data_IF_747457122603
#
_entry.id   IF_747457122603
#
_cell.length_a   1.000
_cell.length_b   1.000
_cell.length_c   1.000
_cell.angle_alpha   90.00
_cell.angle_beta   90.00
_cell.angle_gamma   90.00
#
_symmetry.space_group_name_H-M   'P 1'
#
loop_
_entity.id
_entity.type
_entity.pdbx_description
1 polymer ?
#
# COMPACT_ATOMS: atom_id res chain seq x y z
N UNK A 1 10.93 39.89 -18.27
CA UNK A 1 10.75 39.29 -19.09
C UNK A 1 9.31 37.90 -18.00
N UNK A 2 8.56 38.06 -16.68
CA UNK A 2 8.22 37.04 -16.02
C UNK A 2 6.97 36.53 -16.42
N UNK A 3 6.14 35.52 -17.36
CA UNK A 3 4.82 35.71 -17.78
C UNK A 3 4.65 33.91 -17.32
N UNK A 4 3.77 33.79 -15.68
CA UNK A 4 3.41 32.58 -15.20
C UNK A 4 1.99 33.28 -14.33
N UNK A 5 1.48 34.18 -14.22
CA UNK A 5 0.58 34.39 -12.71
C UNK A 5 -0.22 35.33 -12.54
N UNK A 6 -1.21 35.05 -14.10
CA UNK A 6 -2.52 35.35 -14.60
C UNK A 6 -3.45 34.65 -15.41
N UNK A 7 -4.65 34.05 -14.78
CA UNK A 7 -5.43 34.93 -14.05
C UNK A 7 -6.24 33.39 -13.40
N UNK A 8 -6.24 33.05 -11.85
CA UNK A 8 -7.03 32.08 -11.17
C UNK A 8 -8.51 33.08 -10.99
N UNK A 9 -9.84 33.01 -11.82
CA UNK A 9 -10.69 33.69 -11.50
C UNK A 9 -11.24 33.71 -10.09
N UNK A 10 -11.62 35.04 -9.63
CA UNK A 10 -12.36 35.05 -8.22
C UNK A 10 -13.37 34.07 -8.06
N UNK A 11 -14.14 33.76 -8.70
CA UNK A 11 -15.04 32.78 -9.08
C UNK A 11 -14.87 31.16 -9.12
N UNK A 12 -13.71 30.55 -9.26
CA UNK A 12 -13.13 29.82 -9.02
C UNK A 12 -12.70 29.52 -7.76
N UNK A 13 -12.21 30.98 -7.58
CA UNK A 13 -11.29 30.07 -5.87
C UNK A 13 -12.34 30.43 -5.39
N UNK A 14 -13.81 31.22 -5.38
CA UNK A 14 -14.86 31.31 -3.87
C UNK A 14 -15.52 29.58 -4.57
N UNK A 15 -15.68 29.08 -5.56
CA UNK A 15 -16.31 27.74 -5.70
C UNK A 15 -15.45 26.78 -4.59
N UNK A 16 -14.17 26.73 -4.81
CA UNK A 16 -13.10 26.00 -4.04
C UNK A 16 -13.35 26.05 -2.75
N UNK A 17 -13.57 27.38 -2.43
CA UNK A 17 -13.54 27.72 -0.93
C UNK A 17 -15.28 27.58 -0.22
N UNK A 18 -16.28 27.23 -1.23
CA UNK A 18 -17.43 26.79 -1.13
C UNK A 18 -17.12 25.08 -0.86
N UNK A 19 -17.18 24.16 -1.92
CA UNK A 19 -16.62 23.07 -2.01
C UNK A 19 -15.71 22.51 -0.54
N UNK A 20 -14.59 23.30 -0.16
CA UNK A 20 -13.99 23.33 0.59
C UNK A 20 -12.87 22.42 -0.01
N UNK A 21 -12.53 22.63 -1.10
CA UNK A 21 -11.25 21.03 -2.00
C UNK A 21 -10.01 21.69 -1.90
N UNK A 22 -9.57 20.50 -1.04
CA UNK A 22 -8.43 20.25 -0.69
C UNK A 22 -7.03 20.89 -1.73
N UNK A 23 -7.39 20.03 -3.00
CA UNK A 23 -6.57 20.70 -4.19
C UNK A 23 -5.38 21.93 -4.22
N UNK A 24 -6.49 23.19 -3.83
CA UNK A 24 -6.52 24.04 -3.48
C UNK A 24 -5.76 24.92 -2.12
N UNK A 25 -5.93 23.43 -1.11
CA UNK A 25 -5.35 24.56 0.14
C UNK A 25 -3.58 24.60 -0.43
N UNK A 26 -3.55 25.87 0.19
CA UNK A 26 -2.12 26.39 0.05
C UNK A 26 -1.85 27.16 -1.45
N UNK A 27 -2.96 27.34 -1.83
CA UNK A 27 -2.85 27.42 -3.51
C UNK A 27 -3.40 29.10 -3.38
N UNK A 28 -4.45 29.85 -2.62
CA UNK A 28 -4.91 30.94 -2.29
C UNK A 28 -5.07 30.67 -1.32
N UNK A 29 -5.46 32.49 -0.74
CA UNK A 29 -6.48 32.45 0.59
C UNK A 29 -7.19 33.42 0.66
N UNK A 30 -7.96 33.44 1.64
CA UNK A 30 -9.61 34.03 1.30
C UNK A 30 -9.49 34.97 2.49
N UNK A 31 -9.45 36.27 2.13
CA UNK A 31 -9.82 37.90 3.02
C UNK A 31 -11.27 37.62 3.11
N UNK A 32 -11.46 37.98 4.17
CA UNK A 32 -13.11 38.25 4.57
C UNK A 32 -13.37 39.30 5.43
N UNK A 33 -13.85 40.69 4.72
CA UNK A 33 -13.95 41.81 4.63
C UNK A 33 -14.78 42.38 5.99
N UNK A 34 -15.81 41.52 6.68
CA UNK A 34 -16.56 41.62 7.34
C UNK A 34 -15.88 41.57 8.45
N UNK A 35 -15.00 40.55 8.46
CA UNK A 35 -14.37 40.32 9.81
C UNK A 35 -13.00 40.64 10.27
N UNK A 36 -12.48 40.87 8.71
CA UNK A 36 -10.68 40.84 8.90
C UNK A 36 -10.30 39.75 9.08
N UNK A 37 -10.54 38.69 8.89
CA UNK A 37 -9.95 37.63 9.25
C UNK A 37 -9.28 37.12 7.41
N UNK A 38 -8.06 36.18 7.35
CA UNK A 38 -7.78 35.78 6.09
C UNK A 38 -7.90 33.82 6.59
N UNK A 39 -8.38 32.96 5.39
CA UNK A 39 -8.58 31.99 5.35
C UNK A 39 -7.71 30.70 4.90
N UNK A 40 -7.71 29.93 4.75
CA UNK A 40 -7.72 28.32 3.87
C UNK A 40 -9.09 28.16 3.36
N UNK A 41 -8.76 27.79 1.81
CA UNK A 41 -9.51 27.49 1.20
C UNK A 41 -10.48 26.39 1.67
N UNK A 42 -9.84 25.57 2.67
CA UNK A 42 -10.62 23.99 3.44
C UNK A 42 -11.07 24.66 4.83
N UNK A 43 -10.84 25.82 4.95
CA UNK A 43 -11.49 26.03 6.69
C UNK A 43 -12.98 25.90 6.95
N UNK A 44 -13.23 25.05 7.68
CA UNK A 44 -13.99 24.66 8.38
C UNK A 44 -15.08 25.84 8.60
N UNK A 45 -14.76 26.77 9.43
CA UNK A 45 -15.95 27.89 9.17
C UNK A 45 -17.00 27.84 8.39
N UNK A 46 -17.96 28.87 8.30
CA UNK A 46 -19.37 28.74 7.87
C UNK A 46 -18.65 29.79 6.90
N UNK A 47 -19.03 29.58 5.20
CA UNK A 47 -18.26 29.36 4.46
C UNK A 47 -19.19 31.42 3.98
N UNK A 48 -18.19 32.35 4.22
CA UNK A 48 -18.63 33.55 4.10
C UNK A 48 -19.30 33.90 2.91
N UNK A 49 -20.17 34.93 2.67
CA UNK A 49 -20.79 35.19 1.14
C UNK A 49 -19.66 36.06 0.19
N UNK A 50 -19.73 35.83 -1.05
CA UNK A 50 -18.86 35.95 -2.18
C UNK A 50 -18.16 37.60 -2.10
N UNK A 51 -19.69 38.40 -1.60
CA UNK A 51 -19.15 39.63 -1.78
C UNK A 51 -18.21 40.11 -0.86
N UNK A 52 -18.26 39.04 0.61
CA UNK A 52 -17.33 39.45 1.23
C UNK A 52 -15.72 38.65 1.22
N UNK A 53 -15.81 38.21 0.19
CA UNK A 53 -14.37 37.15 0.06
C UNK A 53 -13.42 38.31 -1.12
N UNK A 54 -12.65 38.31 -0.78
CA UNK A 54 -11.28 38.73 -1.42
C UNK A 54 -10.00 37.38 -1.12
N UNK A 55 -9.55 37.32 -2.86
CA UNK A 55 -8.78 36.08 -2.79
C UNK A 55 -7.14 36.73 -2.74
N UNK A 56 -6.60 35.80 -2.66
CA UNK A 56 -4.29 36.58 -2.33
C UNK A 56 -4.11 35.06 -2.46
N UNK A 57 -2.76 35.48 -3.32
CA UNK A 57 -1.79 34.25 -3.83
C UNK A 57 -1.12 34.03 -2.82
N UNK A 58 -0.51 34.59 -1.91
CA UNK A 58 0.26 34.45 -0.67
C UNK A 58 -0.38 34.87 0.57
N UNK A 59 -0.13 34.42 1.77
CA UNK A 59 -0.73 34.53 2.52
C UNK A 59 0.16 36.49 3.31
N UNK A 60 1.09 36.61 2.89
CA UNK A 60 1.63 37.93 3.07
C UNK A 60 1.12 38.68 2.21
N UNK A 61 0.45 39.08 1.26
CA UNK A 61 -0.70 39.56 0.55
C UNK A 61 -1.79 39.93 1.18
N UNK A 62 -2.44 39.10 1.59
CA UNK A 62 -3.52 39.27 2.40
C UNK A 62 -2.81 39.76 3.98
N UNK A 63 -1.95 40.07 4.34
CA UNK A 63 -1.60 40.08 6.00
C UNK A 63 -1.30 41.67 5.03
N UNK A 64 -1.10 41.60 4.56
CA UNK A 64 -0.58 43.61 4.00
C UNK A 64 -1.74 44.40 3.44
N UNK A 65 -2.91 43.46 3.33
CA UNK A 65 -4.29 43.99 3.39
C UNK A 65 -4.97 44.16 4.22
N UNK A 66 -4.23 44.19 5.07
CA UNK A 66 -4.89 44.24 6.81
C UNK A 66 -5.36 43.26 7.13
N UNK A 67 -5.74 42.20 6.82
CA UNK A 67 -6.33 40.71 7.03
C UNK A 67 -5.29 39.85 8.03
N UNK A 68 -6.28 39.49 9.58
CA UNK A 68 -5.30 38.68 10.45
C UNK A 68 -5.75 37.53 10.20
N UNK A 69 -4.75 36.35 10.23
CA UNK A 69 -4.80 35.00 10.21
C UNK A 69 -5.81 34.28 10.54
N UNK A 70 -6.56 33.34 10.42
CA UNK A 70 -7.70 32.82 11.15
C UNK A 70 -7.25 31.64 12.00
N UNK A 71 -7.57 31.45 13.51
CA UNK A 71 -7.01 30.99 14.33
C UNK A 71 -7.79 29.11 14.45
N UNK A 72 -8.74 29.27 13.49
CA UNK A 72 -9.45 27.84 13.21
C UNK A 72 -8.09 27.14 12.19
N UNK A 73 -8.09 27.49 10.96
CA UNK A 73 -7.35 26.69 10.09
C UNK A 73 -6.14 26.82 9.69
N UNK A 74 -5.22 28.03 10.54
CA UNK A 74 -3.83 28.05 10.72
C UNK A 74 -3.38 28.26 9.47
N UNK A 75 -3.68 29.61 8.98
CA UNK A 75 -2.88 29.45 7.39
C UNK A 75 -1.56 29.37 7.55
N UNK A 76 -1.19 29.85 8.35
CA UNK A 76 0.92 29.60 8.66
C UNK A 76 0.51 27.91 8.09
N UNK A 77 0.52 27.24 8.88
CA UNK A 77 0.14 25.79 8.14
C UNK A 77 -0.50 25.14 6.95
N UNK A 78 -0.85 26.27 6.37
CA UNK A 78 -1.25 26.00 4.91
C UNK A 78 0.10 25.07 4.44
N UNK A 79 0.21 24.21 3.60
CA UNK A 79 1.06 23.35 2.82
C UNK A 79 1.43 24.65 1.66
N UNK A 80 2.90 24.63 1.72
CA UNK A 80 3.58 25.24 0.14
C UNK A 80 2.84 24.52 -0.89
N UNK A 81 2.72 25.32 -2.07
CA UNK A 81 1.87 24.88 -3.11
C UNK A 81 3.08 23.33 -3.90
N UNK A 82 3.68 22.81 -2.79
CA UNK A 82 3.79 21.10 -2.79
C UNK A 82 2.61 20.52 -2.40
N UNK A 83 1.92 19.49 -3.39
CA UNK A 83 0.89 18.56 -3.11
C UNK A 83 1.22 17.94 -1.91
N UNK A 84 0.47 18.64 -0.98
CA UNK A 84 -0.05 17.82 0.31
C UNK A 84 -0.52 18.63 1.12
N UNK A 85 -1.82 18.32 0.62
CA UNK A 85 -3.27 18.82 1.61
C UNK A 85 -3.24 18.03 3.06
N UNK A 86 -3.81 18.34 3.92
CA UNK A 86 -4.63 17.83 5.25
C UNK A 86 -5.25 16.33 5.04
N UNK A 87 -6.11 16.69 3.34
CA UNK A 87 -6.68 15.20 2.71
C UNK A 87 -6.01 14.27 2.56
N UNK A 88 -4.45 14.96 1.78
CA UNK A 88 -3.66 13.62 0.98
C UNK A 88 -3.19 13.10 2.46
N UNK A 89 -2.96 14.09 3.51
CA UNK A 89 -2.51 12.79 4.99
C UNK A 89 -3.39 11.86 5.19
N UNK A 90 -4.74 12.22 5.11
CA UNK A 90 -5.76 11.16 5.51
C UNK A 90 -5.76 10.10 4.37
N UNK A 91 -5.63 10.31 3.47
CA UNK A 91 -5.47 9.09 2.32
C UNK A 91 -3.72 8.78 2.57
N UNK A 92 -2.83 8.96 2.67
CA UNK A 92 -1.29 8.57 3.14
C UNK A 92 -1.45 7.54 4.22
N UNK A 93 -2.36 8.20 5.05
CA UNK A 93 -2.03 7.50 6.10
C UNK A 93 -2.91 6.25 6.49
N UNK A 94 -3.95 5.88 5.57
CA UNK A 94 -4.79 4.99 5.28
C UNK A 94 -4.09 4.32 3.76
N UNK A 95 -3.41 4.77 3.60
CA UNK A 95 -2.48 3.52 2.20
C UNK A 95 -1.30 2.88 3.32
N UNK A 96 -0.73 4.13 4.41
CA UNK A 96 0.27 3.66 5.00
C UNK A 96 -0.61 2.86 5.99
N UNK A 97 -1.19 2.64 6.38
CA UNK A 97 -2.46 1.78 7.45
C UNK A 97 -2.10 0.45 6.48
N UNK A 98 -2.67 0.53 5.69
CA UNK A 98 -2.83 -0.84 4.48
C UNK A 98 -1.64 -1.41 4.34
N UNK A 99 -0.69 -0.80 3.94
CA UNK A 99 1.03 -1.30 3.50
C UNK A 99 1.25 -1.96 5.06
N UNK A 100 0.75 -1.45 6.66
CA UNK A 100 1.11 -2.25 7.38
C UNK A 100 0.40 -3.52 7.29
N UNK A 101 -0.86 -3.46 7.38
CA UNK A 101 -1.32 -4.62 7.30
C UNK A 101 -1.69 -5.50 6.37
N UNK A 102 -0.57 -5.05 5.33
CA UNK A 102 0.01 -6.20 4.27
C UNK A 102 1.61 -6.65 4.68
N UNK A 103 1.87 -6.32 5.38
CA UNK A 103 3.17 -6.82 6.16
C UNK A 103 3.20 -8.01 7.05
N UNK A 104 3.51 -9.42 5.83
CA UNK A 104 3.12 -10.70 7.31
C UNK A 104 4.07 -10.73 8.71
N UNK A 105 4.97 -10.20 8.47
CA UNK A 105 5.73 -9.73 9.89
C UNK A 105 4.95 -9.63 11.08
N UNK A 106 3.74 -8.93 10.74
CA UNK A 106 2.66 -7.65 11.65
C UNK A 106 1.68 -9.44 11.85
N UNK A 107 1.74 -10.31 11.53
CA UNK A 107 0.49 -11.87 11.25
C UNK A 107 0.77 -12.63 12.64
N UNK A 108 1.96 -12.21 13.47
CA UNK A 108 2.82 -13.25 14.44
C UNK A 108 1.41 -13.86 15.80
N UNK A 109 2.13 -14.15 16.64
CA UNK A 109 0.87 -14.86 17.54
C UNK A 109 -0.24 -13.71 18.24
N UNK A 110 0.33 -12.49 18.64
CA UNK A 110 -0.83 -11.50 18.58
C UNK A 110 -1.41 -11.00 17.46
N UNK A 111 -3.04 -11.05 17.23
CA UNK A 111 -3.78 -10.89 16.32
C UNK A 111 -3.53 -9.02 16.28
N UNK A 112 -3.00 -8.66 15.00
CA UNK A 112 -2.80 -6.97 15.56
C UNK A 112 -4.11 -6.06 15.62
N UNK A 113 -4.03 -5.37 16.54
CA UNK A 113 -4.49 -4.64 17.01
C UNK A 113 -5.18 -3.71 16.63
N UNK A 114 -6.15 -2.37 16.02
CA UNK A 114 -6.60 -1.07 15.31
C UNK A 114 -5.63 -0.43 16.61
N UNK A 115 -5.66 -0.69 17.68
CA UNK A 115 -5.23 0.24 18.97
C UNK A 115 -3.54 0.37 17.99
N UNK A 116 -3.06 -0.95 18.16
CA UNK A 116 -1.45 -0.98 17.82
C UNK A 116 -1.03 -0.52 16.38
N UNK A 117 -1.92 -0.45 15.27
CA UNK A 117 -2.08 0.46 14.08
C UNK A 117 -1.94 1.74 14.09
N UNK A 118 -2.86 2.14 14.92
CA UNK A 118 -3.06 3.54 15.35
C UNK A 118 -1.56 4.15 16.31
N UNK A 119 -0.97 3.36 17.19
CA UNK A 119 0.23 3.82 17.76
C UNK A 119 0.92 4.13 16.97
N UNK A 120 1.07 2.63 15.96
CA UNK A 120 2.58 3.24 14.72
C UNK A 120 1.86 3.91 14.19
N UNK A 121 1.09 4.46 13.81
CA UNK A 121 0.76 5.72 12.81
C UNK A 121 0.56 7.15 13.96
N UNK A 122 0.58 6.63 14.91
CA UNK A 122 0.68 8.48 15.55
C UNK A 122 -0.60 8.71 16.03
N UNK A 123 -1.53 8.39 15.52
CA UNK A 123 -3.24 8.45 15.40
C UNK A 123 -4.39 7.49 16.41
N UNK A 124 -5.17 8.33 16.65
CA UNK A 124 -6.75 7.65 17.54
C UNK A 124 -6.58 6.44 16.59
N UNK A 125 -7.46 5.32 17.25
CA UNK A 125 -7.63 4.35 16.78
C UNK A 125 -9.50 4.67 15.91
N UNK A 126 -10.19 5.43 16.85
CA UNK A 126 -11.19 5.83 15.88
C UNK A 126 -11.10 6.97 14.84
N UNK A 127 -9.66 7.72 14.52
CA UNK A 127 -9.87 8.00 13.42
C UNK A 127 -8.80 6.93 12.66
N UNK A 128 -8.31 6.34 12.36
CA UNK A 128 -7.78 4.93 11.61
C UNK A 128 -8.65 4.09 11.36
N UNK A 129 -9.59 3.98 11.81
CA UNK A 129 -11.17 3.60 11.32
C UNK A 129 -11.32 4.22 10.25
N UNK A 130 -11.68 5.07 10.40
CA UNK A 130 -12.85 6.28 9.70
C UNK A 130 -12.00 6.53 8.52
N UNK A 131 -10.86 6.89 8.42
CA UNK A 131 -10.32 7.15 6.95
C UNK A 131 -9.73 5.76 6.84
N UNK A 132 -9.78 4.52 7.27
CA UNK A 132 -9.78 3.63 6.38
C UNK A 132 -10.84 2.66 5.64
N UNK A 133 -11.80 3.53 6.31
CA UNK A 133 -13.45 2.67 5.45
C UNK A 133 -13.56 4.51 4.88
N UNK A 134 -13.32 5.19 4.84
CA UNK A 134 -13.63 6.06 3.70
C UNK A 134 -12.54 5.97 2.88
N UNK A 135 -11.72 5.50 2.76
CA UNK A 135 -10.62 4.93 1.74
C UNK A 135 -10.65 3.79 0.64
N UNK A 136 -10.88 3.06 1.70
CA UNK A 136 -11.03 1.32 1.51
C UNK A 136 -13.03 0.51 1.29
N UNK A 137 -13.58 1.01 1.44
CA UNK A 137 -15.05 0.74 2.05
C UNK A 137 -14.95 -0.18 2.76
N UNK A 138 -13.88 -0.64 3.57
CA UNK A 138 -14.18 -1.35 4.89
C UNK A 138 -13.09 -1.16 5.96
N UNK A 139 -13.61 -2.12 7.08
CA UNK A 139 -12.78 -1.61 8.05
C UNK A 139 -11.17 -2.53 8.10
N UNK A 140 -9.93 -2.07 9.02
CA UNK A 140 -8.99 -2.11 8.67
C UNK A 140 -8.80 -3.95 9.07
N UNK A 141 -9.72 -4.12 10.07
CA UNK A 141 -9.50 -5.64 10.73
C UNK A 141 -10.16 -6.55 9.55
N UNK A 142 -11.36 -6.01 8.55
CA UNK A 142 -11.83 -7.27 7.69
C UNK A 142 -10.81 -7.08 6.51
N UNK A 143 -9.95 -6.00 6.09
CA UNK A 143 -9.11 -5.98 4.79
C UNK A 143 -7.92 -7.39 5.62
N UNK A 144 -7.50 -6.77 6.66
CA UNK A 144 -6.63 -8.13 7.05
C UNK A 144 -7.28 -9.69 7.47
N UNK A 145 -7.97 -9.85 7.33
CA UNK A 145 -9.06 -11.01 7.63
C UNK A 145 -8.90 -11.34 5.86
N UNK A 146 -9.63 -10.38 5.17
CA UNK A 146 -9.25 -10.97 3.56
C UNK A 146 -8.28 -11.22 3.16
N UNK A 147 -6.67 -10.25 3.68
CA UNK A 147 -5.08 -10.73 2.96
C UNK A 147 -5.15 -12.20 3.41
N UNK A 148 -5.27 -12.74 4.85
CA UNK A 148 -4.72 -13.92 5.36
C UNK A 148 -5.86 -14.75 4.30
N UNK A 149 -7.11 -14.81 4.29
CA UNK A 149 -8.17 -15.80 3.59
C UNK A 149 -7.44 -15.74 2.07
N UNK A 150 -6.74 -14.85 1.66
CA UNK A 150 -6.29 -15.02 0.12
C UNK A 150 -4.63 -15.38 0.15
N UNK A 151 -4.12 -15.16 0.82
CA UNK A 151 -3.01 -15.76 1.48
C UNK A 151 -2.84 -17.56 1.76
N UNK A 152 -3.95 -17.76 2.64
CA UNK A 152 -4.50 -18.96 2.73
C UNK A 152 -5.08 -19.92 1.10
N UNK A 153 -5.91 -19.32 0.37
CA UNK A 153 -6.67 -19.96 -0.82
C UNK A 153 -5.16 -20.10 -1.79
N UNK A 154 -4.01 -19.22 -1.87
CA UNK A 154 -2.92 -19.21 -2.78
C UNK A 154 -2.31 -20.52 -2.53
N UNK A 155 -1.53 -20.05 -0.86
CA UNK A 155 -0.68 -21.79 -0.36
C UNK A 155 -1.87 -23.26 -1.21
N UNK A 156 -3.14 -22.94 -0.58
CA UNK A 156 -3.85 -24.19 -0.68
C UNK A 156 -3.86 -24.66 -2.35
N UNK A 157 -3.24 -23.78 -3.64
CA UNK A 157 -3.59 -23.86 -4.81
C UNK A 157 -2.38 -24.36 -5.21
N UNK A 158 -1.09 -23.90 -4.76
CA UNK A 158 0.17 -23.94 -5.14
C UNK A 158 0.77 -24.89 -3.96
N UNK A 159 0.43 -25.31 -3.20
CA UNK A 159 1.37 -26.28 -2.24
C UNK A 159 0.75 -27.35 -1.99
N UNK A 160 1.61 -28.52 -1.60
CA UNK A 160 0.90 -29.48 -0.84
C UNK A 160 0.96 -29.60 0.62
N UNK A 161 0.90 -28.52 1.43
CA UNK A 161 1.47 -27.85 2.86
C UNK A 161 0.24 -28.40 3.50
N UNK A 162 0.85 -29.15 4.91
CA UNK A 162 -0.97 -29.17 5.41
C UNK A 162 -1.46 -28.29 5.82
N UNK A 163 -2.95 -28.46 5.97
CA UNK A 163 -3.57 -26.93 6.57
C UNK A 163 -3.65 -26.93 7.81
N UNK A 164 -2.81 -27.30 8.61
CA UNK A 164 -2.55 -27.06 9.80
C UNK A 164 -1.25 -26.07 9.34
N UNK A 165 -0.82 -26.36 8.65
CA UNK A 165 1.06 -25.13 8.28
C UNK A 165 0.01 -23.79 7.45
N UNK A 166 -0.72 -24.45 6.55
CA UNK A 166 -1.40 -23.06 5.92
C UNK A 166 -2.07 -22.19 6.55
N UNK A 167 -2.51 -22.65 7.52
CA UNK A 167 -3.66 -21.90 8.59
C UNK A 167 -2.46 -20.86 9.16
N UNK A 168 -1.97 -21.41 9.87
CA UNK A 168 -0.36 -20.68 10.44
C UNK A 168 0.08 -19.44 10.08
N UNK A 169 1.02 -20.44 9.27
CA UNK A 169 1.49 -19.17 7.76
C UNK A 169 0.80 -18.10 7.44
N UNK A 170 -0.46 -18.33 6.83
CA UNK A 170 -1.64 -17.10 6.66
C UNK A 170 -1.81 -16.61 7.92
N UNK A 171 -1.41 -16.42 8.72
CA UNK A 171 -1.82 -15.73 9.94
C UNK A 171 -3.12 -15.64 11.42
N UNK A 172 -3.58 -17.26 10.97
CA UNK A 172 -4.31 -17.81 11.98
C UNK A 172 -3.85 -18.24 12.99
N UNK A 173 -4.44 -17.98 14.24
CA UNK A 173 -3.69 -18.43 15.45
C UNK A 173 -4.33 -19.98 15.86
N UNK A 174 -5.51 -20.23 15.37
CA UNK A 174 -5.76 -21.60 15.41
C UNK A 174 -6.28 -21.87 13.95
N UNK A 175 -6.19 -23.57 13.60
CA UNK A 175 -6.83 -24.02 12.46
C UNK A 175 -8.19 -23.94 12.34
N UNK A 176 -9.14 -24.10 13.60
CA UNK A 176 -10.48 -23.70 13.86
C UNK A 176 -11.04 -22.45 13.68
N UNK A 177 -10.24 -21.72 13.90
CA UNK A 177 -10.71 -19.64 13.49
C UNK A 177 -10.32 -19.95 12.12
N UNK A 178 -9.27 -20.45 11.03
CA UNK A 178 -8.95 -20.73 9.92
C UNK A 178 -10.39 -21.13 9.15
N UNK A 179 -10.56 -22.33 9.41
CA UNK A 179 -11.23 -23.20 8.76
C UNK A 179 -12.88 -22.20 8.84
N UNK A 180 -13.50 -22.08 10.10
CA UNK A 180 -14.42 -20.91 10.48
C UNK A 180 -14.54 -19.55 9.37
N UNK A 181 -13.75 -18.79 8.94
CA UNK A 181 -13.49 -18.02 8.86
C UNK A 181 -13.32 -17.82 6.96
N UNK A 182 -12.74 -19.00 6.49
CA UNK A 182 -12.55 -19.92 5.50
C UNK A 182 -13.97 -20.19 4.82
N UNK A 183 -14.87 -21.01 5.43
CA UNK A 183 -16.12 -21.76 5.10
C UNK A 183 -17.09 -19.96 5.32
N UNK A 184 -17.12 -19.22 6.49
CA UNK A 184 -18.10 -18.25 6.19
C UNK A 184 -17.74 -17.49 4.57
N UNK A 185 -16.46 -17.15 4.28
CA UNK A 185 -16.35 -16.39 3.52
C UNK A 185 -16.79 -16.75 2.09
N UNK A 186 -15.66 -17.68 2.03
CA UNK A 186 -15.97 -18.94 0.83
C UNK A 186 -16.93 -19.66 0.04
N UNK A 187 -17.73 -20.31 1.49
CA UNK A 187 -19.09 -21.35 1.11
C UNK A 187 -18.14 -22.65 0.75
N UNK A 188 -17.19 -22.86 0.74
CA UNK A 188 -16.22 -24.07 0.52
C UNK A 188 -15.17 -23.99 1.35
N UNK A 189 -15.01 -26.01 2.03
CA UNK A 189 -14.12 -26.56 2.76
C UNK A 189 -12.56 -26.06 2.05
N UNK A 190 -11.68 -25.58 2.89
CA UNK A 190 -10.36 -25.83 2.26
C UNK A 190 -9.78 -27.39 1.53
N UNK A 191 -10.31 -28.02 2.15
CA UNK A 191 -9.83 -29.14 1.37
C UNK A 191 -10.40 -29.55 -0.46
N UNK A 192 -11.83 -29.04 -0.56
CA UNK A 192 -12.47 -28.63 -1.22
C UNK A 192 -11.48 -27.94 -2.57
N UNK A 193 -10.83 -26.88 -2.20
CA UNK A 193 -10.30 -26.02 -2.86
C UNK A 193 -9.03 -26.32 -3.25
N UNK A 194 -8.93 -27.98 -2.56
CA UNK A 194 -7.28 -28.54 -2.92
C UNK A 194 -7.76 -28.84 -4.20
N UNK A 195 -7.58 -28.87 -5.62
CA UNK A 195 -7.51 -29.84 -6.50
C UNK A 195 -5.98 -30.42 -6.85
N UNK A 196 -6.59 -31.40 -7.51
CA UNK A 196 -5.38 -32.46 -7.67
C UNK A 196 -3.85 -31.88 -8.72
N UNK A 197 -3.96 -30.77 -8.67
CA UNK A 197 -2.78 -30.24 -9.90
C UNK A 197 -1.32 -29.26 -8.80
N UNK A 198 -0.84 -29.77 -7.66
CA UNK A 198 -0.36 -30.38 -7.62
C UNK A 198 1.07 -31.04 -7.64
N UNK A 199 1.79 -30.84 -8.85
CA UNK A 199 2.78 -31.44 -9.33
C UNK A 199 3.97 -32.35 -8.24
N UNK A 200 4.02 -33.46 -7.91
CA UNK A 200 5.40 -33.79 -6.84
C UNK A 200 6.59 -32.44 -7.02
N UNK A 201 6.77 -31.65 -6.18
CA UNK A 201 7.44 -30.41 -6.16
C UNK A 201 8.76 -31.24 -6.22
N UNK A 202 9.88 -30.83 -7.67
CA UNK A 202 11.52 -31.17 -6.79
C UNK A 202 12.08 -30.76 -5.61
N UNK A 203 12.49 -30.66 -4.75
CA UNK A 203 13.50 -29.92 -3.89
C UNK A 203 12.62 -28.28 -3.95
N UNK A 204 12.13 -27.99 -2.72
CA UNK A 204 11.55 -26.81 -1.96
C UNK A 204 10.04 -26.65 -2.45
N UNK A 205 9.78 -25.58 -1.56
CA UNK A 205 7.96 -25.29 -1.73
C UNK A 205 7.97 -24.71 -3.30
N UNK A 206 6.59 -24.83 -4.41
CA UNK A 206 6.38 -24.03 -5.08
C UNK A 206 5.03 -23.01 -5.45
N UNK A 207 5.26 -22.13 -5.70
CA UNK A 207 4.43 -20.79 -5.37
C UNK A 207 4.35 -20.30 -6.85
N UNK A 208 2.86 -19.99 -7.12
CA UNK A 208 2.86 -18.94 -8.43
C UNK A 208 2.90 -17.52 -8.33
N UNK A 209 3.05 -16.51 -9.23
CA UNK A 209 3.47 -15.26 -8.61
C UNK A 209 2.59 -14.63 -9.97
N UNK A 210 1.54 -14.17 -9.88
CA UNK A 210 1.04 -13.22 -11.64
C UNK A 210 1.36 -11.98 -11.45
N UNK A 211 2.07 -11.13 -12.81
CA UNK A 211 2.39 -9.88 -13.25
C UNK A 211 1.28 -9.52 -14.58
N UNK A 212 1.57 -8.35 -14.39
CA UNK A 212 0.82 -7.72 -15.51
C UNK A 212 1.47 -7.83 -16.87
N UNK A 213 0.99 -8.04 -17.76
CA UNK A 213 2.15 -7.80 -19.28
C UNK A 213 1.56 -6.26 -19.77
N UNK A 214 2.69 -5.50 -20.45
CA UNK A 214 3.45 -6.01 -20.89
C UNK A 214 4.78 -6.04 -19.83
N UNK A 215 5.63 -6.69 -19.20
CA UNK A 215 6.86 -7.07 -18.78
C UNK A 215 7.75 -7.34 -19.08
N UNK A 216 8.79 -7.02 -19.11
CA UNK A 216 10.66 -6.27 -19.69
C UNK A 216 11.01 -7.79 -18.94
N UNK A 217 10.90 -8.70 -19.13
CA UNK A 217 11.76 -9.68 -18.35
C UNK A 217 13.07 -10.03 -18.95
N UNK A 218 13.72 -9.42 -20.32
CA UNK A 218 14.57 -9.65 -20.52
C UNK A 218 15.73 -8.59 -20.20
N UNK A 219 15.05 -7.00 -19.70
CA UNK A 219 15.61 -6.02 -19.01
C UNK A 219 16.00 -6.25 -17.49
N UNK A 220 14.74 -6.97 -17.14
CA UNK A 220 14.87 -7.36 -15.51
C UNK A 220 15.91 -8.50 -14.99
N UNK A 221 16.03 -9.09 -15.67
CA UNK A 221 17.50 -10.42 -15.62
C UNK A 221 18.44 -10.11 -16.01
N UNK A 222 18.55 -8.87 -16.88
CA UNK A 222 19.72 -8.22 -17.60
C UNK A 222 20.81 -7.15 -16.50
N UNK A 223 19.30 -6.58 -15.38
CA UNK A 223 19.80 -5.72 -14.76
C UNK A 223 20.38 -5.96 -13.81
N UNK A 224 20.12 -7.93 -13.23
CA UNK A 224 20.23 -7.93 -11.99
C UNK A 224 21.49 -9.01 -12.56
N UNK A 225 21.92 -9.49 -13.43
CA UNK A 225 23.10 -10.37 -13.85
C UNK A 225 24.21 -9.35 -13.81
N UNK A 226 24.32 -7.81 -14.03
CA UNK A 226 25.01 -7.26 -13.76
C UNK A 226 25.24 -6.78 -12.38
N UNK A 227 24.47 -7.26 -11.52
CA UNK A 227 24.92 -7.03 -10.10
C UNK A 227 25.10 -8.52 -9.02
N UNK A 228 24.86 -9.02 -10.10
CA UNK A 228 24.95 -11.09 -9.35
C UNK A 228 26.19 -10.81 -8.54
N UNK A 229 26.13 -11.07 -7.33
CA UNK A 229 26.87 -11.84 -6.40
C UNK A 229 27.66 -13.89 -6.91
N UNK A 230 28.24 -13.29 -7.40
CA UNK A 230 29.09 -15.10 -7.61
C UNK A 230 28.55 -16.23 -7.09
N UNK A 231 29.08 -15.83 -5.76
CA UNK A 231 28.80 -17.30 -4.78
C UNK A 231 27.27 -17.47 -4.31
N UNK A 232 26.51 -16.40 -4.25
CA UNK A 232 25.65 -16.17 -3.41
C UNK A 232 24.38 -16.41 -4.35
N UNK A 233 24.63 -16.09 -5.65
CA UNK A 233 23.14 -15.79 -6.59
C UNK A 233 23.70 -16.41 -8.18
N UNK A 234 22.45 -16.54 -8.98
CA UNK A 234 22.34 -16.92 -10.54
C UNK A 234 21.52 -16.47 -11.01
N UNK A 235 21.65 -15.94 -12.38
CA UNK A 235 21.02 -15.38 -12.98
C UNK A 235 20.92 -16.20 -14.71
N UNK A 236 20.14 -16.88 -15.15
CA UNK A 236 19.83 -17.39 -16.44
C UNK A 236 19.16 -16.55 -17.58
N UNK A 237 19.66 -15.87 -18.47
CA UNK A 237 19.30 -15.18 -19.11
C UNK A 237 18.92 -15.69 -20.56
N UNK A 238 18.07 -16.75 -20.86
CA UNK A 238 18.07 -17.13 -22.42
C UNK A 238 16.75 -17.83 -22.84
N UNK A 239 17.11 -18.27 -24.01
CA UNK A 239 15.48 -18.76 -24.54
C UNK A 239 14.76 -20.08 -23.61
N UNK A 240 15.65 -20.46 -23.08
CA UNK A 240 15.59 -21.97 -22.39
C UNK A 240 15.42 -22.22 -21.09
N UNK A 241 15.64 -20.71 -20.48
CA UNK A 241 15.68 -20.33 -18.53
C UNK A 241 15.87 -19.04 -18.60
N UNK A 242 14.47 -18.50 -17.94
CA UNK A 242 14.53 -16.97 -17.63
C UNK A 242 14.37 -16.86 -16.27
N UNK A 243 15.06 -17.58 -15.51
CA UNK A 243 15.43 -17.43 -14.22
C UNK A 243 16.42 -16.51 -13.17
N UNK A 244 16.47 -16.59 -11.65
CA UNK A 244 17.17 -16.05 -10.66
C UNK A 244 17.21 -16.60 -9.83
N UNK A 245 17.87 -17.08 -9.10
CA UNK A 245 17.96 -17.71 -7.72
C UNK A 245 19.31 -17.11 -6.78
N UNK A 246 18.65 -17.14 -5.60
CA UNK A 246 19.62 -17.03 -4.10
C UNK A 246 19.47 -17.52 -3.11
N UNK A 247 20.31 -17.77 -2.54
CA UNK A 247 21.09 -17.51 -1.19
C UNK A 247 20.55 -16.58 -0.09
N UNK A 248 19.90 -16.70 1.22
CA UNK A 248 19.67 -15.34 2.16
C UNK A 248 19.30 -16.01 3.34
N UNK A 249 19.59 -14.64 4.39
CA UNK A 249 18.69 -14.97 5.82
C UNK A 249 18.04 -13.88 5.73
N UNK A 250 16.39 -14.26 6.76
CA UNK A 250 15.51 -13.47 7.16
C UNK A 250 15.24 -13.52 8.54
N UNK A 251 15.39 -12.25 9.52
CA UNK A 251 14.73 -12.19 10.94
C UNK A 251 13.66 -12.24 10.98
N UNK A 252 12.59 -13.16 11.51
CA UNK A 252 11.30 -12.81 11.61
C UNK A 252 11.36 -13.66 13.33
N UNK A 253 10.14 -12.93 14.06
CA UNK A 253 9.96 -13.58 15.79
C UNK A 253 10.96 -13.69 16.18
N UNK A 254 12.08 -12.73 15.72
CA UNK A 254 13.27 -13.28 16.94
C UNK A 254 14.09 -14.81 16.49
N UNK A 255 13.45 -15.07 15.24
CA UNK A 255 14.19 -16.44 14.41
C UNK A 255 14.96 -15.83 13.54
N UNK A 256 16.33 -16.01 13.01
CA UNK A 256 16.89 -16.74 12.06
C UNK A 256 16.52 -17.67 10.99
N UNK A 257 15.72 -17.27 9.91
CA UNK A 257 15.37 -18.33 9.12
C UNK A 257 17.02 -18.06 7.62
N UNK A 258 17.01 -19.21 7.40
CA UNK A 258 18.26 -19.53 6.48
C UNK A 258 17.78 -20.50 5.37
N UNK A 259 17.87 -19.77 3.95
CA UNK A 259 17.70 -20.75 3.20
C UNK A 259 17.73 -20.46 1.59
N UNK A 260 16.81 -20.88 0.55
CA UNK A 260 17.58 -20.72 -0.91
C UNK A 260 15.99 -20.24 -1.71
N UNK A 261 16.21 -19.25 -2.62
CA UNK A 261 14.99 -19.23 -3.95
C UNK A 261 15.80 -19.11 -4.81
N UNK A 262 13.98 -19.56 -5.77
CA UNK A 262 14.67 -19.34 -7.38
C UNK A 262 13.30 -19.37 -8.01
N UNK A 263 13.31 -17.99 -8.77
CA UNK A 263 12.45 -17.32 -9.09
C UNK A 263 12.47 -17.39 -11.02
N UNK A 264 11.42 -18.40 -11.42
CA UNK A 264 11.42 -18.73 -12.50
C UNK A 264 10.31 -17.70 -13.65
N UNK A 265 10.61 -16.98 -14.80
CA UNK A 265 10.07 -16.37 -15.52
C UNK A 265 8.92 -17.16 -16.12
N UNK A 266 7.62 -17.35 -16.48
CA UNK A 266 6.77 -18.23 -17.61
C UNK A 266 6.34 -17.34 -17.96
N UNK A 267 6.59 -16.25 -18.76
CA UNK A 267 5.75 -15.61 -20.00
C UNK A 267 4.63 -15.50 -20.54
N UNK A 268 4.35 -16.78 -21.35
CA UNK A 268 3.48 -17.23 -21.65
C UNK A 268 1.98 -17.00 -20.89
N UNK A 269 2.02 -17.41 -19.69
CA UNK A 269 1.22 -17.32 -18.49
C UNK A 269 1.31 -16.23 -17.50
N UNK A 270 2.02 -15.17 -17.77
CA UNK A 270 2.55 -14.14 -17.20
C UNK A 270 3.23 -14.33 -15.55
N UNK A 271 3.49 -15.08 -15.75
CA UNK A 271 4.08 -15.58 -13.97
C UNK A 271 5.38 -15.56 -13.75
N UNK A 272 5.86 -15.68 -12.29
CA UNK A 272 7.13 -15.69 -11.93
C UNK A 272 6.68 -17.15 -10.89
N UNK A 273 7.37 -17.96 -11.37
CA UNK A 273 7.11 -19.04 -10.53
C UNK A 273 8.37 -19.36 -9.54
N UNK A 274 7.88 -19.07 -8.18
CA UNK A 274 9.08 -19.09 -6.70
C UNK A 274 8.95 -20.38 -6.32
N UNK A 275 10.12 -20.67 -5.98
CA UNK A 275 10.42 -22.05 -5.56
C UNK A 275 11.27 -21.45 -4.38
N UNK A 276 11.27 -21.98 -2.67
CA UNK A 276 12.21 -21.84 -1.75
C UNK A 276 12.20 -23.05 -0.61
N UNK A 277 13.46 -23.38 -0.35
CA UNK A 277 13.61 -24.36 0.53
C UNK A 277 12.65 -24.36 2.02
N UNK A 278 12.05 -25.68 2.43
CA UNK A 278 11.99 -25.78 3.09
C UNK A 278 11.85 -24.92 4.70
N UNK A 279 13.21 -24.63 4.79
CA UNK A 279 13.75 -23.69 5.79
C UNK A 279 12.85 -22.35 5.78
N UNK A 280 12.66 -22.06 4.64
CA UNK A 280 11.73 -20.77 4.74
C UNK A 280 9.94 -20.38 4.58
N UNK A 281 9.52 -21.94 4.95
CA UNK A 281 8.08 -21.87 5.12
C UNK A 281 7.59 -21.96 5.74
N UNK A 282 8.17 -21.37 7.27
CA UNK A 282 7.04 -20.68 8.13
C UNK A 282 7.18 -18.56 7.84
N UNK A 283 8.05 -18.31 6.91
CA UNK A 283 8.41 -17.40 6.42
C UNK A 283 7.83 -16.71 5.07
N UNK A 284 7.00 -17.82 4.71
CA UNK A 284 7.06 -17.88 3.37
C UNK A 284 5.92 -16.65 2.61
N UNK A 285 5.10 -16.14 3.39
CA UNK A 285 4.36 -14.82 2.77
C UNK A 285 5.03 -13.73 2.97
N UNK A 286 6.21 -13.69 3.74
CA UNK A 286 7.20 -12.37 4.01
C UNK A 286 8.14 -12.87 2.87
N UNK A 287 8.75 -14.04 2.20
CA UNK A 287 9.73 -13.88 1.40
C UNK A 287 8.38 -13.80 -0.24
N UNK A 288 7.09 -14.36 -0.60
CA UNK A 288 6.08 -13.84 -1.45
C UNK A 288 6.74 -12.35 -2.05
N UNK A 289 6.10 -11.55 -0.10
CA UNK A 289 5.62 -10.02 -0.05
C UNK A 289 6.97 -9.67 -0.90
N UNK A 290 8.47 -10.03 -0.36
CA UNK A 290 9.49 -9.21 -0.87
C UNK A 290 9.98 -9.55 -2.08
N UNK A 291 9.70 -11.14 -3.27
CA UNK A 291 9.77 -10.76 -3.96
C UNK A 291 8.79 -10.25 -5.57
N UNK A 292 7.70 -10.14 -4.96
CA UNK A 292 6.83 -9.38 -5.85
C UNK A 292 7.45 -7.82 -5.46
N UNK A 293 7.83 -7.46 -4.29
CA UNK A 293 7.77 -6.22 -4.75
C UNK A 293 9.90 -6.09 -5.42
N UNK A 294 10.85 -6.97 -5.08
CA UNK A 294 11.74 -7.15 -5.66
C UNK A 294 11.47 -7.16 -7.49
N UNK A 295 10.99 -7.64 -7.81
CA UNK A 295 10.37 -7.78 -9.33
C UNK A 295 9.44 -6.73 -9.92
N UNK A 296 8.86 -5.92 -8.97
CA UNK A 296 7.61 -4.86 -9.37
C UNK A 296 6.57 -5.66 -9.71
N UNK A 297 6.17 -6.83 -9.50
CA UNK A 297 4.81 -7.83 -10.23
C UNK A 297 3.82 -7.29 -9.92
N UNK A 298 2.94 -6.32 -8.98
CA UNK A 298 2.29 -5.36 -8.63
C UNK A 298 2.18 -4.22 -9.76
N UNK A 299 3.45 -3.77 -10.30
CA UNK A 299 3.14 -2.71 -10.89
C UNK A 299 2.63 -2.53 -12.41
N UNK A 300 1.95 -1.21 -12.57
CA UNK A 300 0.86 -1.01 -13.66
C UNK A 300 1.95 -1.00 -14.72
N UNK A 301 2.41 -1.13 -15.66
CA UNK A 301 3.37 -1.09 -16.77
C UNK A 301 2.72 0.24 -17.90
N UNK A 302 1.53 -0.03 -17.86
CA UNK A 302 0.95 1.09 -18.63
C UNK A 302 0.98 2.75 -17.83
N UNK A 303 0.84 2.83 -17.16
CA UNK A 303 1.32 3.68 -16.19
C UNK A 303 2.56 4.34 -15.91
N UNK A 304 3.61 3.31 -16.30
CA UNK A 304 5.23 3.66 -16.22
C UNK A 304 5.45 4.21 -17.41
N UNK A 305 4.70 4.23 -18.36
CA UNK A 305 5.15 4.71 -19.97
C UNK A 305 4.34 5.72 -20.64
#
# INVERSE_FOLDING_TARGET
>A
MNTLDATRSDDACYLALKTRDARFDGSFFTGVTSTGIYCRPVCGVKTPRRENCRFFGHAAQAESAGFRPCLRCRPELAPRSIAWSIQDASTILAQQAARLLDEPEVWGDVTPSVEQLAARLGVSDRHVRRIFEAQFGVSPMQYLQTRRLLTAKQLLADTDLPITQIALISGFGSVRRFNAAFVAHYKLNPTQLRRAGAAPAGHGIRVRLGYRPPYDVDAMLGFLEKRQLETIEFVANNQEQKATGRTFCLNSGGKTHAGWLVAEFAPAQHQLILRVSDSLRDVLPQVIRRVRAAFDLDADPLAIN
#
